data_IF_376934299322
#
_entry.id   IF_376934299322
#
_cell.length_a   1.000
_cell.length_b   1.000
_cell.length_c   1.000
_cell.angle_alpha   90.00
_cell.angle_beta   90.00
_cell.angle_gamma   90.00
#
_symmetry.space_group_name_H-M   'P 1'
#
loop_
_entity.id
_entity.type
_entity.pdbx_description
1 polymer ?
#
# COMPACT_ATOMS: atom_id res chain seq x y z
N UNK A 1 -20.50 -13.87 -8.64
CA UNK A 1 -21.26 -12.98 -7.85
C UNK A 1 -20.55 -12.80 -6.55
N UNK A 2 -19.73 -11.82 -6.34
CA UNK A 2 -19.12 -11.57 -4.89
C UNK A 2 -21.00 -11.40 -4.11
N UNK A 3 -20.76 -12.11 -3.06
CA UNK A 3 -21.49 -11.91 -1.96
C UNK A 3 -20.72 -11.16 -1.28
N UNK A 4 -21.45 -9.37 -0.75
CA UNK A 4 -21.28 -8.56 -0.29
C UNK A 4 -20.94 -8.83 1.15
N UNK A 5 -20.26 -8.94 2.16
CA UNK A 5 -20.05 -8.94 3.50
C UNK A 5 -20.40 -7.94 4.06
N UNK A 6 -20.77 -7.27 3.52
CA UNK A 6 -21.92 -6.06 4.07
C UNK A 6 -23.18 -5.85 3.13
N UNK A 7 -24.55 -5.77 3.68
CA UNK A 7 -25.59 -5.29 3.02
C UNK A 7 -26.78 -4.52 4.01
N UNK A 8 -26.56 -3.43 3.93
CA UNK A 8 -27.90 -2.67 4.63
C UNK A 8 -28.19 -0.97 3.95
N UNK A 9 -28.93 -0.75 4.96
CA UNK A 9 -29.06 0.87 4.44
C UNK A 9 -28.82 1.66 5.13
N UNK A 10 -28.05 2.62 4.82
CA UNK A 10 -27.76 3.79 5.49
C UNK A 10 -28.20 4.97 5.31
N UNK A 11 -28.75 5.70 5.83
CA UNK A 11 -29.18 7.36 6.04
C UNK A 11 -28.32 8.39 5.49
N UNK A 12 -29.16 9.09 4.51
CA UNK A 12 -27.83 10.09 4.16
C UNK A 12 -28.73 11.51 5.03
N UNK A 13 -27.73 11.97 5.96
CA UNK A 13 -28.19 12.75 6.23
C UNK A 13 -27.83 14.33 5.88
N UNK A 14 -28.10 15.62 6.63
CA UNK A 14 -28.02 16.76 6.30
C UNK A 14 -26.52 16.94 5.32
N UNK A 15 -26.60 18.01 4.28
CA UNK A 15 -24.98 17.61 3.12
C UNK A 15 -24.40 16.56 2.74
N UNK A 16 -25.66 15.78 2.68
CA UNK A 16 -24.38 14.83 1.81
C UNK A 16 -24.03 13.88 2.91
N UNK A 17 -24.18 13.77 4.18
CA UNK A 17 -23.27 13.42 5.06
C UNK A 17 -23.45 11.59 5.15
N UNK A 18 -23.03 10.37 5.11
CA UNK A 18 -23.59 9.46 5.42
C UNK A 18 -22.61 8.58 6.53
N UNK A 19 -22.85 8.05 7.30
CA UNK A 19 -22.32 7.36 8.70
C UNK A 19 -22.00 5.61 8.26
N UNK A 20 -20.64 5.70 7.99
CA UNK A 20 -20.03 4.26 7.88
C UNK A 20 -20.74 2.94 8.88
N UNK A 21 -21.23 1.94 8.40
CA UNK A 21 -21.17 1.10 10.02
C UNK A 21 -20.04 1.07 10.20
N UNK A 22 -20.07 0.57 12.02
CA UNK A 22 -18.96 0.56 12.82
C UNK A 22 -18.09 -0.89 12.09
N UNK A 23 -18.85 -1.88 11.56
CA UNK A 23 -18.28 -2.80 11.26
C UNK A 23 -17.69 -3.32 10.18
N UNK A 24 -18.16 -2.16 9.18
CA UNK A 24 -17.61 -1.87 8.01
C UNK A 24 -16.26 -1.10 8.01
N UNK A 25 -16.12 -0.29 8.81
CA UNK A 25 -15.03 0.54 9.25
C UNK A 25 -14.06 0.02 10.07
N UNK A 26 -14.10 -0.86 10.71
CA UNK A 26 -13.10 -1.87 11.65
C UNK A 26 -12.39 -2.54 10.46
N UNK A 27 -13.66 -3.28 9.65
CA UNK A 27 -13.00 -4.46 8.88
C UNK A 27 -12.14 -3.63 7.18
N UNK A 28 -12.17 -2.65 7.39
CA UNK A 28 -11.64 -1.51 6.50
C UNK A 28 -10.46 -0.60 6.67
N UNK A 29 -10.33 -0.83 8.19
CA UNK A 29 -9.07 0.45 8.48
C UNK A 29 -9.59 1.51 8.46
N UNK A 30 -10.77 1.87 8.71
CA UNK A 30 -11.38 3.11 7.83
C UNK A 30 -11.46 4.39 9.62
N UNK A 31 -11.58 3.63 10.83
CA UNK A 31 -11.15 4.44 11.92
C UNK A 31 -9.56 4.85 11.87
N UNK A 32 -8.62 4.53 11.34
CA UNK A 32 -7.21 4.72 11.10
C UNK A 32 -7.42 6.54 11.28
N UNK A 33 -6.57 7.24 11.26
CA UNK A 33 -6.16 8.61 11.17
C UNK A 33 -5.70 8.26 9.47
N UNK A 34 -6.05 9.45 9.34
CA UNK A 34 -5.58 9.83 7.62
C UNK A 34 -6.30 8.20 6.68
N UNK A 35 -7.37 7.48 6.75
CA UNK A 35 -8.06 7.19 6.33
C UNK A 35 -8.98 7.73 5.14
N UNK A 36 -9.22 7.58 4.02
CA UNK A 36 -9.59 8.45 2.78
C UNK A 36 -10.51 6.97 1.61
N UNK A 37 -11.67 7.60 1.26
CA UNK A 37 -12.61 6.93 0.33
C UNK A 37 -12.47 7.77 -0.74
N UNK A 38 -11.74 6.84 -1.97
CA UNK A 38 -12.51 7.36 -3.61
C UNK A 38 -13.52 6.87 -3.68
N UNK A 39 -14.22 8.09 -4.53
CA UNK A 39 -15.92 7.93 -4.59
C UNK A 39 -16.18 8.10 -6.58
N UNK A 40 -16.41 6.95 -7.16
CA UNK A 40 -16.44 6.81 -8.29
C UNK A 40 -18.02 6.88 -8.59
N UNK A 41 -18.67 7.50 -9.19
CA UNK A 41 -20.03 6.90 -9.80
C UNK A 41 -19.45 6.54 -11.49
N UNK A 42 -20.23 5.25 -11.15
CA UNK A 42 -19.93 4.25 -12.43
C UNK A 42 -21.21 4.91 -13.23
N UNK A 43 -21.33 4.43 -14.70
CA UNK A 43 -22.11 4.53 -15.94
C UNK A 43 -23.46 3.82 -15.71
N UNK A 44 -23.35 2.91 -14.69
CA UNK A 44 -25.06 2.08 -14.32
C UNK A 44 -25.26 2.95 -13.10
N UNK A 45 -25.01 4.47 -12.56
CA UNK A 45 -25.60 4.67 -11.48
C UNK A 45 -25.33 4.42 -10.05
N UNK A 46 -24.23 3.26 -9.75
CA UNK A 46 -23.15 2.68 -8.68
C UNK A 46 -22.58 3.73 -8.57
N UNK A 47 -22.77 4.17 -6.87
CA UNK A 47 -21.98 5.16 -6.21
C UNK A 47 -20.50 3.76 -5.77
N UNK A 48 -19.69 3.70 -6.16
CA UNK A 48 -18.53 2.59 -5.72
C UNK A 48 -17.68 4.03 -4.72
N UNK A 49 -17.48 2.82 -3.17
CA UNK A 49 -16.51 3.64 -2.50
C UNK A 49 -15.57 2.62 -2.38
N UNK A 50 -14.20 3.33 -2.48
CA UNK A 50 -12.87 1.85 -2.31
C UNK A 50 -11.87 2.70 -1.52
N UNK A 51 -11.47 2.26 -0.40
CA UNK A 51 -10.75 2.45 0.87
C UNK A 51 -9.23 2.95 -0.04
N UNK A 52 -8.87 4.34 0.42
CA UNK A 52 -7.44 4.70 0.08
C UNK A 52 -6.27 5.02 1.06
N UNK A 53 -5.29 4.53 0.98
CA UNK A 53 -4.14 4.81 1.98
C UNK A 53 -3.71 6.04 1.38
N UNK A 54 -3.80 7.42 2.12
CA UNK A 54 -2.99 8.34 1.62
C UNK A 54 -1.70 8.17 2.04
N UNK A 55 -0.47 8.21 0.94
CA UNK A 55 0.53 8.28 0.44
C UNK A 55 1.03 10.08 1.08
N UNK A 56 1.72 10.15 1.36
CA UNK A 56 2.28 11.22 1.74
C UNK A 56 2.91 11.33 0.61
N UNK A 57 2.80 13.00 -0.11
CA UNK A 57 3.65 13.37 -1.94
C UNK A 57 4.84 13.01 -1.85
N UNK A 58 6.05 13.40 -0.59
CA UNK A 58 7.07 13.08 -0.24
C UNK A 58 7.83 11.85 -0.55
N UNK A 59 7.09 10.69 -0.61
CA UNK A 59 7.09 9.35 -0.15
C UNK A 59 6.53 8.64 -1.62
N UNK A 60 5.32 9.03 -1.97
CA UNK A 60 4.74 8.65 -3.38
C UNK A 60 5.82 8.12 -4.79
N UNK A 61 7.08 8.37 -4.51
CA UNK A 61 7.86 8.22 -5.04
C UNK A 61 7.97 6.40 -5.18
N UNK A 62 8.68 6.20 -3.76
CA UNK A 62 8.12 4.59 -3.69
C UNK A 62 7.21 3.75 -4.25
N UNK A 63 5.60 4.25 -4.40
CA UNK A 63 4.90 3.18 -5.21
C UNK A 63 5.00 3.23 -6.34
N UNK A 64 5.99 4.03 -6.95
CA UNK A 64 6.03 4.18 -8.20
C UNK A 64 6.58 3.11 -9.01
N UNK A 65 5.81 2.25 -9.98
CA UNK A 65 6.10 0.76 -10.64
C UNK A 65 6.98 0.72 -10.86
N UNK A 66 7.89 1.12 -11.09
CA UNK A 66 9.80 0.71 -11.17
C UNK A 66 10.39 0.57 -10.53
N UNK A 67 9.81 1.69 -8.93
CA UNK A 67 10.50 0.92 -7.50
C UNK A 67 9.69 -0.21 -7.15
N UNK A 68 8.68 -0.77 -7.03
CA UNK A 68 7.77 -1.70 -6.74
C UNK A 68 8.66 -3.01 -7.63
N UNK A 69 8.79 -2.78 -8.66
CA UNK A 69 9.22 -3.80 -9.83
C UNK A 69 10.73 -4.12 -9.65
N UNK A 70 11.55 -3.37 -8.65
CA UNK A 70 12.81 -3.47 -8.16
C UNK A 70 13.25 -3.99 -6.43
N UNK A 71 11.84 -3.91 -5.67
CA UNK A 71 11.52 -4.71 -4.68
C UNK A 71 11.40 -5.62 -4.82
N UNK A 72 10.66 -6.40 -5.73
CA UNK A 72 9.97 -7.60 -6.34
C UNK A 72 11.46 -8.67 -6.80
N UNK A 73 12.08 -7.84 -7.50
CA UNK A 73 13.40 -8.05 -7.76
C UNK A 73 14.01 -8.54 -6.84
N UNK A 74 14.66 -7.69 -5.75
CA UNK A 74 15.22 -8.14 -4.60
C UNK A 74 14.46 -9.04 -3.84
N UNK A 75 13.61 -9.20 -3.71
CA UNK A 75 12.94 -9.82 -3.17
C UNK A 75 13.00 -11.49 -3.77
N UNK A 76 13.05 -11.53 -4.65
CA UNK A 76 13.60 -13.15 -5.70
C UNK A 76 14.88 -13.03 -5.29
N UNK A 77 15.68 -12.12 -5.20
CA UNK A 77 17.11 -12.38 -5.12
C UNK A 77 17.30 -12.85 -3.29
N UNK A 78 16.77 -12.37 -2.19
CA UNK A 78 16.77 -12.81 -1.12
C UNK A 78 16.08 -14.31 -0.81
N UNK A 79 15.03 -14.48 -1.54
CA UNK A 79 14.28 -16.09 -1.43
C UNK A 79 15.42 -16.90 -2.06
N UNK A 80 16.27 -16.71 -3.00
CA UNK A 80 16.60 -17.57 -3.82
C UNK A 80 18.69 -17.43 -3.47
N UNK A 81 18.51 -16.66 -1.94
CA UNK A 81 19.56 -16.70 -1.53
C UNK A 81 21.12 -15.99 -2.60
N UNK A 82 20.22 -15.09 -3.44
CA UNK A 82 21.49 -14.32 -4.28
C UNK A 82 21.92 -13.61 -3.59
N UNK A 83 22.19 -13.10 -2.46
CA UNK A 83 22.55 -12.11 -1.49
C UNK A 83 23.74 -12.71 -0.43
N UNK A 84 24.49 -11.46 -0.60
CA UNK A 84 25.49 -11.36 0.21
C UNK A 84 24.87 -11.08 1.86
N UNK A 85 25.57 -11.72 2.59
CA UNK A 85 25.64 -11.68 4.08
C UNK A 85 27.07 -11.45 4.64
N UNK A 86 27.14 -10.13 5.41
CA UNK A 86 28.14 -9.91 6.19
C UNK A 86 27.78 -9.74 7.94
N UNK A 87 28.77 -10.13 8.33
CA UNK A 87 28.53 -10.45 9.56
C UNK A 87 28.27 -9.21 10.30
N UNK A 88 29.13 -8.23 10.25
CA UNK A 88 29.39 -7.03 10.63
C UNK A 88 29.86 -5.92 9.27
N UNK A 89 29.88 -4.45 9.90
CA UNK A 89 29.90 -3.36 9.20
C UNK A 89 31.43 -3.60 8.43
N UNK A 90 32.05 -3.66 9.16
CA UNK A 90 34.24 -3.62 8.66
C UNK A 90 33.79 -4.79 7.89
N UNK A 91 33.79 -5.81 7.69
CA UNK A 91 33.92 -7.11 6.45
C UNK A 91 32.33 -6.19 5.35
N UNK A 92 31.24 -5.74 5.28
CA UNK A 92 30.40 -5.11 4.34
C UNK A 92 31.44 -4.20 4.12
N UNK A 93 32.33 -3.52 4.40
CA UNK A 93 33.03 -2.24 4.14
C UNK A 93 34.24 -2.54 3.34
N UNK A 94 34.91 -3.71 3.55
CA UNK A 94 35.75 -4.22 2.93
C UNK A 94 36.11 -5.00 1.56
N UNK A 95 34.40 -5.45 1.72
CA UNK A 95 34.06 -5.85 0.58
C UNK A 95 33.67 -4.90 -0.16
N UNK A 96 32.78 -3.59 -0.22
CA UNK A 96 32.84 -2.87 -0.91
C UNK A 96 34.05 -2.25 -1.32
N UNK A 97 35.23 -1.72 -0.69
CA UNK A 97 36.38 -1.39 -1.14
C UNK A 97 36.80 -2.13 -1.98
N UNK A 98 36.60 -3.80 -1.90
CA UNK A 98 37.19 -4.68 -2.50
C UNK A 98 37.09 -4.44 -4.34
N UNK A 99 35.41 -4.39 -4.15
CA UNK A 99 34.81 -4.18 -5.58
C UNK A 99 34.89 -2.87 -6.54
N UNK A 100 35.33 -1.35 -5.61
CA UNK A 100 35.45 -0.37 -6.14
C UNK A 100 36.79 -0.25 -6.96
N UNK A 101 37.83 -1.01 -6.15
CA UNK A 101 39.19 -0.66 -6.74
C UNK A 101 39.11 -1.97 -8.40
N UNK A 102 38.15 -2.39 -8.46
CA UNK A 102 38.18 -3.27 -9.57
C UNK A 102 37.58 -2.73 -11.19
N UNK A 103 37.32 -1.51 -11.10
CA UNK A 103 36.84 -0.51 -12.19
C UNK A 103 37.85 0.37 -13.12
#
# INVERSE_FOLDING_TARGET
MSTAEFHGYVGVQRRGLIALPTALRQRLHLDEPGAQLEVTERADGVIELRPSVPIPADQAWFWAERWQQREREVDDDVAAGRVTVFENGDDFLAFVDSIDTGQ
#
